data_IF_493939159968
#
_entry.id   IF_493939159968
#
_cell.length_a   1.000
_cell.length_b   1.000
_cell.length_c   1.000
_cell.angle_alpha   90.00
_cell.angle_beta   90.00
_cell.angle_gamma   90.00
#
_symmetry.space_group_name_H-M   'P 1'
#
loop_
_entity.id
_entity.type
_entity.pdbx_description
1 polymer ?
#
# COMPACT_ATOMS: atom_id res chain seq x y z
N UNK A 1 -5.50 52.01 13.91
CA UNK A 1 -5.15 50.88 12.83
C UNK A 1 -4.50 49.66 12.92
N UNK A 2 -4.94 48.87 13.57
CA UNK A 2 -4.63 47.76 14.37
C UNK A 2 -3.93 46.60 13.06
N UNK A 3 -2.68 46.37 13.15
CA UNK A 3 -2.14 45.08 12.58
C UNK A 3 -2.69 44.38 12.46
N UNK A 4 -2.99 43.85 11.02
CA UNK A 4 -3.41 42.76 10.72
C UNK A 4 -1.62 41.59 10.65
N UNK A 5 -1.69 40.73 11.50
CA UNK A 5 -0.81 39.97 11.87
C UNK A 5 -1.04 39.08 10.74
N UNK A 6 -0.73 38.75 9.74
CA UNK A 6 -0.83 38.30 8.27
C UNK A 6 -0.55 36.74 8.67
N UNK A 7 -0.96 35.86 9.54
CA UNK A 7 -0.92 34.51 9.99
C UNK A 7 -1.38 33.77 8.50
N UNK A 8 0.01 33.27 7.77
CA UNK A 8 -0.19 32.42 6.56
C UNK A 8 -0.95 31.65 6.93
N UNK A 9 -1.79 30.95 6.40
CA UNK A 9 -2.43 29.78 6.77
C UNK A 9 -1.57 28.37 7.17
N UNK A 10 -1.90 27.66 7.91
CA UNK A 10 -1.05 26.67 8.33
C UNK A 10 -0.58 25.38 7.26
N UNK A 11 -1.57 25.27 6.04
CA UNK A 11 -1.56 24.69 5.05
C UNK A 11 -0.63 25.30 4.51
N UNK A 12 -0.35 26.77 3.54
CA UNK A 12 0.31 27.30 2.84
C UNK A 12 1.79 27.08 3.48
N UNK A 13 1.91 27.40 5.11
CA UNK A 13 3.20 27.18 5.49
C UNK A 13 3.61 25.78 5.20
N UNK A 14 3.15 24.76 5.64
CA UNK A 14 3.59 23.31 4.92
C UNK A 14 3.65 23.11 3.32
N UNK A 15 3.10 24.14 2.35
CA UNK A 15 3.34 23.57 1.34
C UNK A 15 4.71 24.48 0.59
N UNK A 16 4.74 25.31 1.26
CA UNK A 16 6.41 26.23 1.68
C UNK A 16 7.60 25.27 1.90
N UNK A 17 7.13 24.51 2.27
CA UNK A 17 8.38 23.60 3.41
C UNK A 17 8.32 21.85 2.40
N UNK A 18 7.63 22.03 1.27
CA UNK A 18 7.52 20.67 0.19
C UNK A 18 8.85 20.47 -0.28
N UNK A 19 9.52 21.66 -0.68
CA UNK A 19 10.94 21.03 -0.73
C UNK A 19 12.11 20.51 0.03
N UNK A 20 11.78 20.91 1.45
CA UNK A 20 12.68 20.54 2.26
C UNK A 20 12.32 18.79 2.45
N UNK A 21 10.60 18.55 2.23
CA UNK A 21 10.54 17.57 2.78
C UNK A 21 11.15 16.67 1.32
N UNK A 22 11.43 16.70 0.22
CA UNK A 22 11.56 15.98 -1.13
C UNK A 22 13.38 15.99 -0.63
N UNK A 23 14.10 16.84 0.03
CA UNK A 23 15.67 16.99 0.20
C UNK A 23 15.84 16.11 1.49
N UNK A 24 14.95 15.82 2.31
CA UNK A 24 15.07 15.27 3.53
C UNK A 24 14.86 13.66 2.88
N UNK A 25 13.99 13.40 2.23
CA UNK A 25 13.69 12.02 1.69
C UNK A 25 14.61 11.45 0.99
N UNK A 26 15.29 12.14 -0.37
CA UNK A 26 16.07 11.89 -1.30
C UNK A 26 17.33 11.84 -0.19
N UNK A 27 18.15 12.83 -0.46
CA UNK A 27 19.64 13.18 0.66
C UNK A 27 19.95 12.64 1.57
N UNK A 28 18.55 12.15 2.64
CA UNK A 28 19.23 11.99 4.15
C UNK A 28 18.39 10.78 3.97
N UNK A 29 17.37 10.26 4.25
CA UNK A 29 16.35 9.18 4.40
C UNK A 29 16.61 8.39 3.47
N UNK A 30 16.35 8.11 2.08
CA UNK A 30 17.00 7.13 1.42
C UNK A 30 18.69 6.26 1.61
N UNK A 31 19.46 7.49 1.66
CA UNK A 31 21.07 7.12 2.11
C UNK A 31 21.04 6.41 3.41
N UNK A 32 20.51 6.73 4.66
CA UNK A 32 20.19 6.27 5.84
C UNK A 32 19.96 5.07 5.79
N UNK A 33 18.30 5.22 5.14
CA UNK A 33 17.84 3.53 5.15
C UNK A 33 18.81 2.32 4.61
N UNK A 34 19.21 2.90 3.62
CA UNK A 34 20.39 1.83 2.64
C UNK A 34 21.64 1.58 3.44
N UNK A 35 22.28 2.57 4.42
CA UNK A 35 23.38 2.10 4.87
C UNK A 35 22.98 1.21 6.43
N UNK A 36 21.71 1.56 6.84
CA UNK A 36 21.45 0.46 7.88
C UNK A 36 20.57 -0.42 7.60
N UNK A 37 20.12 -0.51 6.16
CA UNK A 37 19.65 -2.21 5.91
C UNK A 37 20.87 -2.79 5.46
N UNK A 38 22.24 -2.63 4.69
CA UNK A 38 23.40 -2.93 4.17
C UNK A 38 23.88 -3.36 5.85
N UNK A 39 23.88 -2.34 6.94
CA UNK A 39 24.20 -2.68 8.02
C UNK A 39 24.21 -4.01 9.28
N UNK A 40 22.38 -4.16 9.06
CA UNK A 40 21.71 -4.84 9.46
C UNK A 40 21.92 -6.38 8.78
N UNK A 41 22.05 -6.48 7.40
CA UNK A 41 21.99 -7.78 6.48
C UNK A 41 23.98 -7.93 6.87
N UNK A 42 24.59 -7.60 7.13
CA UNK A 42 26.25 -8.08 7.54
C UNK A 42 25.71 -8.76 9.29
N UNK A 43 25.09 -8.43 10.16
CA UNK A 43 24.96 -8.79 11.42
C UNK A 43 24.40 -10.20 11.85
N UNK A 44 23.82 -10.17 10.92
CA UNK A 44 22.86 -11.85 10.46
C UNK A 44 23.64 -12.80 9.86
N UNK A 45 23.91 -14.05 11.16
CA UNK A 45 24.88 -14.57 10.92
C UNK A 45 24.75 -15.68 9.82
N UNK A 46 23.72 -15.64 8.73
CA UNK A 46 23.40 -16.49 7.31
C UNK A 46 23.79 -15.57 6.10
N UNK A 47 25.16 -16.16 5.78
CA UNK A 47 24.89 -15.56 3.96
C UNK A 47 23.82 -15.86 3.52
N UNK A 48 23.22 -14.73 2.65
CA UNK A 48 21.95 -15.43 1.73
C UNK A 48 22.82 -16.46 0.89
N UNK A 49 22.36 -17.49 0.04
CA UNK A 49 22.91 -18.04 -1.00
C UNK A 49 22.56 -17.15 -2.15
N UNK A 50 23.04 -17.84 -3.09
CA UNK A 50 23.03 -16.98 -4.81
C UNK A 50 21.36 -17.47 -5.09
N UNK A 51 20.98 -18.57 -4.90
CA UNK A 51 19.21 -18.93 -5.07
C UNK A 51 18.87 -17.61 -4.24
N UNK A 52 18.88 -17.10 -3.31
CA UNK A 52 17.62 -16.15 -2.43
C UNK A 52 17.61 -14.88 -3.32
N UNK A 53 19.08 -14.42 -4.16
CA UNK A 53 18.47 -13.44 -4.39
C UNK A 53 18.41 -13.62 -5.76
N UNK A 54 18.65 -14.06 -6.46
CA UNK A 54 18.08 -14.50 -8.03
C UNK A 54 16.27 -15.01 -8.21
N UNK A 55 15.82 -15.45 -6.54
CA UNK A 55 14.72 -15.92 -6.48
C UNK A 55 14.15 -14.03 -6.32
N UNK A 56 14.55 -13.60 -5.47
CA UNK A 56 14.42 -11.91 -5.09
C UNK A 56 13.99 -10.99 -6.09
N UNK A 57 15.12 -11.23 -7.25
CA UNK A 57 15.13 -10.37 -8.42
C UNK A 57 14.30 -10.59 -9.34
N UNK A 58 14.14 -12.14 -9.81
CA UNK A 58 12.90 -13.04 -10.71
C UNK A 58 11.30 -12.46 -10.00
N UNK A 59 11.25 -12.99 -8.85
CA UNK A 59 9.97 -12.69 -8.19
C UNK A 59 9.15 -11.23 -8.40
N UNK A 60 10.56 -10.05 -7.87
CA UNK A 60 10.45 -8.81 -8.15
C UNK A 60 10.33 -8.12 -9.32
N UNK A 61 11.05 -8.90 -10.53
CA UNK A 61 10.28 -7.94 -11.58
C UNK A 61 8.97 -8.46 -12.07
N UNK A 62 8.71 -9.61 -11.71
CA UNK A 62 7.31 -10.38 -12.09
C UNK A 62 6.53 -9.45 -11.39
N UNK A 63 6.69 -8.88 -10.55
CA UNK A 63 5.72 -8.22 -9.40
C UNK A 63 5.60 -6.83 -10.03
N UNK A 64 6.61 -6.40 -10.11
CA UNK A 64 7.32 -5.10 -11.36
C UNK A 64 5.95 -4.83 -12.43
N UNK A 65 6.10 -5.71 -13.21
CA UNK A 65 5.23 -6.11 -14.19
C UNK A 65 3.97 -5.95 -13.95
N UNK A 66 3.51 -6.19 -13.44
CA UNK A 66 1.39 -6.07 -12.72
C UNK A 66 1.52 -5.23 -11.91
N UNK A 67 2.35 -4.39 -11.45
CA UNK A 67 2.27 -2.87 -11.19
C UNK A 67 2.06 -2.30 -12.49
N UNK A 68 3.05 -2.49 -12.87
CA UNK A 68 3.29 -1.45 -14.32
C UNK A 68 2.48 -1.36 -15.10
N UNK A 69 1.60 -2.82 -15.06
CA UNK A 69 0.13 -2.74 -15.71
C UNK A 69 -0.59 -1.90 -15.16
N UNK A 70 -1.14 -2.28 -14.29
CA UNK A 70 -1.82 -1.65 -13.06
C UNK A 70 -1.95 -0.24 -13.90
N UNK A 71 -0.53 0.56 -13.04
CA UNK A 71 -0.41 1.78 -13.55
C UNK A 71 -0.51 2.22 -15.24
N UNK A 72 -0.75 1.50 -16.25
CA UNK A 72 -0.53 1.34 -17.54
C UNK A 72 -1.62 2.58 -18.26
N UNK A 73 -2.93 2.24 -17.22
CA UNK A 73 -4.25 2.74 -17.58
C UNK A 73 -3.88 4.55 -17.89
N UNK A 74 -3.29 5.28 -16.87
CA UNK A 74 -3.34 6.58 -16.50
C UNK A 74 -2.55 7.09 -17.41
N UNK A 75 -1.05 6.19 -17.78
CA UNK A 75 -0.13 6.33 -19.29
C UNK A 75 -1.03 6.51 -19.98
N UNK A 76 -1.87 5.60 -20.61
CA UNK A 76 -2.40 5.95 -21.37
C UNK A 76 -3.44 7.33 -21.45
N UNK A 77 -4.10 7.41 -20.92
CA UNK A 77 -5.25 8.22 -20.47
C UNK A 77 -4.07 9.96 -20.67
N UNK A 78 -3.21 10.09 -20.17
CA UNK A 78 -2.12 11.24 -19.80
C UNK A 78 -0.91 11.19 -20.82
N UNK A 79 -0.92 10.60 -21.84
CA UNK A 79 0.01 10.57 -23.00
C UNK A 79 1.55 10.33 -22.16
N UNK A 80 1.41 9.94 -20.86
CA UNK A 80 3.11 9.54 -20.18
C UNK A 80 3.73 8.76 -20.83
N UNK A 81 3.46 7.85 -21.98
CA UNK A 81 4.22 7.25 -22.59
C UNK A 81 5.31 7.68 -23.25
N UNK A 82 4.65 8.77 -23.82
CA UNK A 82 5.32 9.77 -25.00
C UNK A 82 6.20 10.31 -24.17
N UNK A 83 5.93 11.13 -23.05
CA UNK A 83 6.70 11.86 -21.75
C UNK A 83 8.06 11.07 -21.48
N UNK A 84 7.94 9.60 -21.26
CA UNK A 84 8.66 8.36 -21.16
C UNK A 84 9.42 8.26 -22.36
N UNK A 85 9.11 8.42 -23.34
CA UNK A 85 9.93 7.55 -25.13
C UNK A 85 10.75 9.26 -25.33
N UNK A 86 10.17 10.57 -24.39
CA UNK A 86 11.39 11.89 -24.62
C UNK A 86 12.65 11.11 -24.05
N UNK A 87 12.64 10.35 -23.23
CA UNK A 87 14.42 10.17 -22.38
C UNK A 87 15.13 9.31 -23.65
N UNK A 88 14.91 9.18 -24.40
CA UNK A 88 15.50 8.70 -25.55
C UNK A 88 15.12 9.24 -26.85
N UNK A 89 14.79 10.10 -26.83
CA UNK A 89 14.31 11.78 -27.88
C UNK A 89 13.85 11.04 -28.61
N UNK A 90 12.80 10.25 -28.57
CA UNK A 90 11.60 9.71 -29.15
C UNK A 90 10.29 9.92 -28.80
N UNK A 91 8.83 10.16 -29.65
CA UNK A 91 7.78 10.05 -30.03
C UNK A 91 6.89 8.95 -30.18
N UNK A 92 7.69 7.99 -29.89
CA UNK A 92 7.10 6.25 -30.42
C UNK A 92 6.62 6.04 -29.09
N UNK A 93 4.71 5.43 -29.35
CA UNK A 93 4.32 4.95 -28.03
C UNK A 93 4.97 3.75 -27.86
N UNK A 94 5.66 3.10 -28.51
CA UNK A 94 5.76 1.62 -28.67
C UNK A 94 7.31 1.93 -27.44
N UNK A 95 7.93 2.73 -28.50
CA UNK A 95 9.56 3.26 -27.30
C UNK A 95 9.27 3.68 -25.57
N UNK A 96 8.31 4.38 -25.98
CA UNK A 96 7.57 5.10 -24.55
C UNK A 96 6.90 3.54 -23.33
N UNK A 97 6.26 2.72 -24.00
CA UNK A 97 5.76 1.52 -23.62
C UNK A 97 6.48 0.62 -22.85
N UNK A 98 7.43 0.24 -23.96
CA UNK A 98 8.85 -0.46 -23.32
C UNK A 98 9.72 -0.17 -22.85
N UNK A 99 9.94 1.24 -22.79
CA UNK A 99 10.82 1.92 -21.33
C UNK A 99 10.16 1.99 -20.41
N UNK A 100 9.07 1.92 -19.92
CA UNK A 100 8.02 1.99 -18.93
C UNK A 100 7.86 0.45 -18.15
N UNK A 101 7.47 -0.30 -18.68
CA UNK A 101 7.62 -1.73 -18.43
C UNK A 101 9.32 -2.09 -18.08
N UNK A 102 10.24 -1.81 -19.15
CA UNK A 102 12.01 -1.95 -18.04
C UNK A 102 12.21 -1.58 -16.99
N UNK A 103 11.76 -0.07 -16.66
CA UNK A 103 11.63 0.34 -15.48
C UNK A 103 10.96 -0.42 -14.03
N UNK A 104 9.35 -0.60 -14.51
CA UNK A 104 8.80 -1.28 -13.66
C UNK A 104 9.20 -2.49 -13.45
N UNK A 105 9.89 -2.98 -14.36
CA UNK A 105 10.81 -4.62 -13.65
C UNK A 105 11.93 -4.06 -12.83
N UNK A 106 12.79 -3.24 -12.99
CA UNK A 106 13.79 -2.67 -12.38
C UNK A 106 13.63 -2.22 -11.47
N UNK A 107 12.13 -1.47 -11.39
CA UNK A 107 12.06 -1.51 -9.44
C UNK A 107 11.55 -2.38 -9.34
N UNK A 108 10.68 -3.73 -9.82
CA UNK A 108 10.51 -4.68 -9.07
C UNK A 108 11.59 -5.19 -8.61
N UNK A 109 12.58 -5.73 -9.27
CA UNK A 109 13.25 -6.62 -8.53
C UNK A 109 14.56 -5.95 -7.82
N UNK A 110 14.57 -4.54 -7.70
CA UNK A 110 15.01 -3.61 -6.40
C UNK A 110 14.04 -3.85 -5.54
N UNK A 111 13.23 -4.04 -5.26
CA UNK A 111 11.99 -4.11 -4.49
C UNK A 111 12.72 -5.60 -3.88
N UNK A 112 12.38 -6.48 -4.37
CA UNK A 112 12.62 -7.95 -4.21
C UNK A 112 13.93 -7.95 -3.34
N UNK A 113 14.99 -7.47 -3.52
CA UNK A 113 16.54 -7.09 -3.35
C UNK A 113 16.25 -6.78 -1.82
N UNK A 114 15.87 -5.44 -1.70
CA UNK A 114 15.77 -4.62 -0.79
C UNK A 114 14.94 -4.91 0.26
N UNK A 115 13.68 -5.59 0.03
CA UNK A 115 12.49 -6.15 1.02
C UNK A 115 12.71 -7.39 0.81
N UNK A 116 12.93 -8.55 0.63
CA UNK A 116 13.09 -9.87 0.44
C UNK A 116 13.00 -10.64 2.61
N UNK A 117 13.69 -9.34 2.73
CA UNK A 117 13.61 -10.08 4.26
C UNK A 117 12.48 -9.15 5.21
N UNK A 118 12.08 -7.85 5.24
CA UNK A 118 11.02 -7.55 5.61
C UNK A 118 9.33 -7.67 5.77
N UNK A 119 9.31 -8.25 4.11
CA UNK A 119 8.26 -8.92 4.25
C UNK A 119 7.81 -10.18 4.62
N UNK A 120 7.53 -10.24 5.82
CA UNK A 120 6.54 -11.36 6.42
C UNK A 120 5.19 -12.02 5.87
N UNK A 121 3.85 -10.95 5.85
CA UNK A 121 3.00 -11.36 5.44
C UNK A 121 2.73 -11.02 4.07
N UNK A 122 1.73 -11.14 3.10
CA UNK A 122 1.35 -10.33 2.09
C UNK A 122 0.67 -8.95 2.36
N UNK A 123 0.12 -8.60 3.56
CA UNK A 123 -0.35 -7.45 4.16
C UNK A 123 0.74 -6.61 4.44
N UNK A 124 2.10 -6.96 4.74
CA UNK A 124 3.04 -6.20 5.45
C UNK A 124 3.97 -5.83 4.16
N UNK A 125 3.11 -6.80 2.70
CA UNK A 125 4.73 -6.82 1.80
C UNK A 125 3.55 -5.86 0.76
N UNK A 126 2.24 -5.64 0.60
CA UNK A 126 1.73 -4.50 0.81
C UNK A 126 1.94 -3.28 1.20
N UNK A 127 2.10 -3.09 2.06
CA UNK A 127 2.48 -1.79 3.16
C UNK A 127 4.07 -1.34 2.33
N UNK A 128 5.09 -2.03 2.54
CA UNK A 128 6.24 -2.03 1.83
C UNK A 128 6.17 -1.72 0.35
N UNK A 129 5.41 -2.63 -0.42
CA UNK A 129 5.28 -2.37 -1.77
C UNK A 129 4.74 -0.63 -1.25
N UNK A 130 3.65 0.30 -1.11
CA UNK A 130 3.76 1.41 -1.18
C UNK A 130 4.20 2.57 -0.71
N UNK A 131 4.92 2.16 0.50
CA UNK A 131 6.08 3.06 0.70
C UNK A 131 6.92 2.88 -0.37
N UNK A 132 7.14 2.38 -1.04
CA UNK A 132 8.24 1.79 -2.14
C UNK A 132 7.75 2.57 -3.45
N UNK A 133 6.83 2.18 -3.79
CA UNK A 133 5.88 3.08 -4.81
C UNK A 133 5.83 4.58 -4.39
N UNK A 134 5.24 5.05 -2.93
CA UNK A 134 5.15 6.64 -2.77
C UNK A 134 6.95 7.15 -3.10
N UNK A 135 7.72 6.48 -2.31
CA UNK A 135 9.35 6.83 -2.28
C UNK A 135 9.70 6.99 -4.02
N UNK A 136 9.46 5.94 -4.83
CA UNK A 136 9.59 6.55 -6.49
C UNK A 136 8.64 7.19 -6.82
N UNK A 137 8.23 8.01 -6.48
CA UNK A 137 7.40 9.46 -6.96
C UNK A 137 8.06 10.11 -6.70
N UNK A 138 8.73 10.70 -5.66
CA UNK A 138 9.73 11.45 -5.57
C UNK A 138 11.17 10.95 -6.04
N UNK A 139 11.88 10.12 -6.13
CA UNK A 139 12.85 9.70 -7.15
C UNK A 139 12.44 9.64 -8.14
N UNK A 140 11.68 9.27 -9.44
CA UNK A 140 11.30 9.29 -10.55
C UNK A 140 10.96 10.36 -10.95
N UNK A 141 9.51 10.62 -10.68
CA UNK A 141 8.82 11.73 -11.46
C UNK A 141 9.17 12.99 -11.15
N UNK A 142 9.64 13.62 -9.97
CA UNK A 142 9.49 14.35 -9.23
C UNK A 142 11.56 15.06 -9.23
N UNK A 143 12.63 13.86 -9.62
CA UNK A 143 13.62 13.91 -9.54
C UNK A 143 14.42 13.40 -10.86
N UNK A 144 14.22 12.18 -11.46
CA UNK A 144 15.13 11.28 -12.32
C UNK A 144 14.95 11.68 -13.98
N UNK A 145 13.06 11.99 -13.70
CA UNK A 145 12.53 12.20 -14.95
C UNK A 145 12.88 13.48 -15.72
N UNK A 146 12.93 14.66 -15.06
CA UNK A 146 13.26 16.23 -15.45
C UNK A 146 14.95 15.87 -15.69
N UNK A 147 15.71 15.22 -14.67
CA UNK A 147 17.10 14.93 -15.45
C UNK A 147 17.61 14.37 -16.93
N UNK A 148 16.87 13.40 -16.74
CA UNK A 148 16.91 12.30 -18.06
C UNK A 148 16.68 13.31 -19.19
N UNK A 149 15.52 14.18 -19.16
CA UNK A 149 14.83 14.83 -20.22
C UNK A 149 15.89 16.49 -20.32
N UNK A 150 16.91 16.27 -19.58
CA UNK A 150 17.76 17.93 -19.65
C UNK A 150 16.99 18.82 -18.92
N UNK A 151 15.73 18.74 -18.18
CA UNK A 151 15.24 19.78 -17.69
C UNK A 151 15.81 20.16 -16.13
N UNK A 152 15.68 21.33 -15.84
CA UNK A 152 16.26 21.26 -14.27
C UNK A 152 14.64 20.94 -13.12
N UNK A 153 15.34 20.74 -12.28
CA UNK A 153 14.34 19.91 -10.89
C UNK A 153 14.18 21.18 -10.12
N UNK A 154 12.88 20.61 -10.04
CA UNK A 154 12.00 21.49 -9.24
C UNK A 154 11.01 21.18 -8.75
N UNK A 155 11.67 20.97 -7.04
CA UNK A 155 11.07 20.28 -5.69
C UNK A 155 9.84 21.44 -5.04
N UNK A 156 9.02 22.03 -5.91
CA UNK A 156 8.36 23.04 -5.62
C UNK A 156 6.72 22.28 -5.18
N UNK A 157 6.00 22.78 -4.46
CA UNK A 157 5.12 22.16 -4.40
C UNK A 157 3.69 22.21 -5.51
N UNK A 158 3.97 23.19 -6.37
CA UNK A 158 3.33 23.44 -7.75
C UNK A 158 3.30 22.27 -9.11
N UNK A 159 4.87 22.05 -8.85
CA UNK A 159 5.37 21.07 -9.35
C UNK A 159 5.25 19.67 -9.08
N UNK A 160 4.90 19.52 -7.69
CA UNK A 160 4.43 18.21 -7.66
C UNK A 160 3.13 17.92 -7.65
N UNK A 161 2.30 18.86 -7.73
CA UNK A 161 0.86 19.02 -7.48
C UNK A 161 0.56 18.80 -9.43
N UNK A 162 1.28 19.12 -9.94
CA UNK A 162 1.18 18.61 -11.33
C UNK A 162 1.43 17.09 -11.80
N UNK A 163 2.12 16.29 -11.03
CA UNK A 163 2.12 15.49 -11.24
C UNK A 163 1.76 14.56 -10.02
N UNK A 164 0.50 14.74 -9.54
CA UNK A 164 -0.94 14.30 -8.59
C UNK A 164 -1.39 13.06 -8.87
N UNK A 165 -1.62 13.07 -10.24
CA UNK A 165 -1.88 11.66 -10.75
C UNK A 165 -0.98 10.46 -10.93
N UNK A 166 0.28 10.60 -11.06
CA UNK A 166 1.39 10.03 -11.03
C UNK A 166 1.25 9.61 -9.45
N UNK A 167 1.72 10.20 -8.85
CA UNK A 167 1.41 10.14 -7.27
C UNK A 167 0.39 8.79 -6.75
N UNK A 168 -0.60 8.83 -7.33
CA UNK A 168 -1.67 8.02 -7.41
C UNK A 168 -1.36 6.64 -7.69
N UNK A 169 -0.86 6.45 -9.12
CA UNK A 169 -0.47 5.95 -9.76
C UNK A 169 0.92 4.70 -8.91
N UNK A 170 1.63 5.81 -8.76
CA UNK A 170 2.85 4.80 -7.90
C UNK A 170 2.35 4.30 -6.51
N UNK A 171 1.39 4.99 -6.22
CA UNK A 171 0.43 4.22 -4.58
C UNK A 171 0.35 2.92 -5.24
N UNK A 172 -1.05 3.12 -6.43
CA UNK A 172 -1.24 1.78 -6.75
C UNK A 172 0.10 0.94 -7.44
N UNK A 173 0.69 1.20 -8.28
CA UNK A 173 1.47 0.39 -8.45
C UNK A 173 2.19 -0.42 -7.13
N UNK A 174 2.82 0.46 -6.36
CA UNK A 174 3.27 -0.16 -4.60
C UNK A 174 2.79 -1.36 -4.47
N UNK A 175 1.24 -0.77 -4.23
CA UNK A 175 0.33 -1.75 -3.24
C UNK A 175 0.37 -2.96 -4.65
N UNK A 176 0.15 -3.42 -5.56
CA UNK A 176 0.22 -4.04 -6.28
C UNK A 176 1.12 -4.83 -7.10
N UNK A 177 2.26 -4.30 -6.38
CA UNK A 177 3.78 -5.18 -6.59
C UNK A 177 3.69 -5.78 -5.06
N UNK A 178 3.85 -5.20 -4.15
CA UNK A 178 3.59 -5.91 -2.82
C UNK A 178 3.16 -6.93 -2.79
N UNK A 179 1.96 -7.16 -3.25
CA UNK A 179 0.94 -8.24 -2.96
C UNK A 179 1.04 -9.47 -3.96
N UNK A 180 1.79 -9.08 -5.32
CA UNK A 180 1.80 -9.90 -6.27
C UNK A 180 3.08 -10.48 -5.81
N UNK A 181 4.52 -9.71 -5.18
CA UNK A 181 5.61 -10.14 -4.86
C UNK A 181 5.77 -11.37 -3.79
N UNK A 182 4.50 -10.98 -2.68
CA UNK A 182 4.17 -12.11 -1.27
C UNK A 182 3.77 -13.34 -1.92
N UNK A 183 2.66 -13.47 -3.08
CA UNK A 183 2.52 -14.47 -3.80
C UNK A 183 3.01 -15.37 -4.40
N UNK A 184 3.52 -14.91 -5.03
CA UNK A 184 4.77 -15.60 -6.08
C UNK A 184 6.02 -15.78 -5.46
N UNK A 185 6.44 -15.04 -4.18
CA UNK A 185 7.53 -15.77 -3.19
C UNK A 185 6.80 -16.83 -2.77
N UNK A 186 5.41 -16.74 -1.82
CA UNK A 186 4.81 -17.80 -1.19
C UNK A 186 5.06 -19.19 -2.07
N UNK A 187 4.41 -18.84 -3.02
CA UNK A 187 4.22 -19.91 -4.45
C UNK A 187 5.49 -20.73 -4.66
N UNK A 188 6.64 -19.70 -4.66
CA UNK A 188 7.64 -20.33 -5.36
C UNK A 188 8.38 -20.96 -4.02
N UNK A 189 8.51 -20.83 -2.87
CA UNK A 189 8.79 -21.83 -1.47
C UNK A 189 8.20 -22.51 -1.53
N UNK A 190 6.36 -22.33 -1.59
CA UNK A 190 5.98 -23.85 -1.60
C UNK A 190 6.40 -24.87 -2.69
N UNK A 191 6.65 -24.39 -3.82
CA UNK A 191 6.40 -25.55 -4.94
C UNK A 191 8.31 -26.04 -5.29
N UNK A 192 9.21 -24.90 -4.79
CA UNK A 192 10.69 -25.56 -4.47
C UNK A 192 11.22 -25.94 -3.58
N UNK A 193 10.49 -25.69 -1.97
CA UNK A 193 11.27 -25.71 -1.10
C UNK A 193 10.75 -26.23 -0.23
N UNK A 194 8.98 -26.19 0.30
CA UNK A 194 8.00 -26.81 1.46
C UNK A 194 7.40 -27.98 0.73
N UNK A 195 7.62 -28.30 -0.07
CA UNK A 195 7.22 -29.38 -1.11
C UNK A 195 7.09 -30.98 0.14
N UNK A 196 8.17 -30.72 0.46
CA UNK A 196 8.38 -32.22 1.44
C UNK A 196 7.44 -32.77 2.10
N UNK A 197 7.20 -33.91 2.03
CA UNK A 197 6.12 -34.23 2.48
C UNK A 197 6.50 -34.69 4.66
N UNK A 198 7.31 -34.21 4.41
CA UNK A 198 8.01 -34.77 6.15
C UNK A 198 7.55 -33.29 7.18
N UNK A 199 7.51 -32.25 6.31
CA UNK A 199 6.77 -31.34 7.04
C UNK A 199 5.18 -30.93 6.83
N UNK A 200 4.80 -31.53 7.17
CA UNK A 200 3.09 -31.62 6.96
C UNK A 200 2.59 -31.44 8.83
N UNK A 201 1.91 -30.45 8.58
CA UNK A 201 1.04 -29.82 9.96
C UNK A 201 0.20 -30.31 10.27
N UNK A 202 -0.29 -30.40 11.82
CA UNK A 202 -1.22 -30.96 12.38
C UNK A 202 -2.70 -30.48 11.73
N UNK A 203 -2.33 -29.33 11.68
CA UNK A 203 -4.09 -28.71 11.22
C UNK A 203 -4.19 -28.47 10.19
N UNK A 204 -5.52 -28.63 9.30
CA UNK A 204 -5.28 -28.22 7.66
C UNK A 204 -5.10 -26.91 7.50
N UNK A 205 -4.28 -26.26 6.48
CA UNK A 205 -4.06 -25.06 6.02
C UNK A 205 -5.68 -24.38 5.14
N UNK A 206 -6.57 -24.87 5.64
CA UNK A 206 -7.62 -25.10 5.27
C UNK A 206 -8.32 -24.07 5.87
N UNK A 207 -8.37 -25.01 7.43
CA UNK A 207 -8.96 -24.37 8.66
C UNK A 207 -8.41 -23.15 8.93
N UNK A 208 -7.26 -22.90 9.18
CA UNK A 208 -6.69 -21.67 9.53
C UNK A 208 -7.72 -20.68 8.36
N UNK A 209 -7.36 -20.32 6.87
CA UNK A 209 -7.79 -19.86 6.55
C UNK A 209 -9.17 -19.36 6.47
N UNK A 210 -10.00 -20.27 6.59
CA UNK A 210 -11.30 -20.30 7.04
C UNK A 210 -11.82 -19.21 8.05
N UNK A 211 -10.68 -19.52 9.58
CA UNK A 211 -11.18 -18.69 10.89
C UNK A 211 -10.82 -17.05 10.19
N UNK A 212 -9.52 -17.08 9.71
CA UNK A 212 -8.96 -15.97 9.44
C UNK A 212 -9.84 -14.68 8.48
N UNK A 213 -10.88 -15.66 7.17
CA UNK A 213 -11.95 -15.24 6.54
C UNK A 213 -13.27 -14.52 7.28
N UNK A 214 -13.23 -15.31 8.42
CA UNK A 214 -14.51 -15.49 9.13
C UNK A 214 -14.07 -13.80 10.57
N UNK A 215 -13.01 -14.29 11.03
CA UNK A 215 -13.00 -13.01 12.11
C UNK A 215 -12.76 -11.86 11.19
N UNK A 216 -12.13 -12.03 9.93
CA UNK A 216 -12.17 -10.44 8.98
C UNK A 216 -13.41 -10.01 8.79
N UNK A 217 -14.13 -11.01 8.31
CA UNK A 217 -14.89 -10.69 7.76
C UNK A 217 -16.36 -10.31 8.79
N UNK A 218 -16.08 -11.00 10.23
CA UNK A 218 -16.82 -9.90 11.41
C UNK A 218 -16.49 -8.87 12.52
N UNK A 219 -14.76 -8.54 12.37
CA UNK A 219 -14.39 -7.63 12.85
C UNK A 219 -14.74 -6.32 11.42
N UNK A 220 -14.92 -6.23 10.00
CA UNK A 220 -14.82 -5.63 9.33
C UNK A 220 -16.31 -5.22 9.17
N UNK A 221 -17.18 -5.95 10.13
CA UNK A 221 -18.52 -4.86 10.08
C UNK A 221 -18.61 -3.98 11.29
N UNK A 222 -18.43 -3.98 12.12
CA UNK A 222 -17.93 -2.76 13.02
C UNK A 222 -17.08 -1.98 12.26
N UNK A 223 -16.16 -1.71 11.58
CA UNK A 223 -15.80 -0.93 10.98
C UNK A 223 -16.15 -0.35 9.65
N UNK A 224 -17.19 -1.42 9.34
CA UNK A 224 -18.22 -1.15 8.03
C UNK A 224 -19.18 -0.12 8.81
N UNK A 225 -19.86 -0.15 9.80
CA UNK A 225 -20.98 0.13 10.39
C UNK A 225 -20.23 1.87 10.67
N UNK A 226 -19.13 1.94 11.51
CA UNK A 226 -18.72 3.29 11.71
C UNK A 226 -18.31 4.11 10.37
N UNK A 227 -17.57 3.48 9.29
CA UNK A 227 -17.64 4.24 8.10
C UNK A 227 -19.01 4.47 7.50
N UNK A 228 -20.00 3.56 7.62
CA UNK A 228 -21.49 4.03 7.30
C UNK A 228 -22.06 5.18 7.68
N UNK A 229 -21.70 5.59 9.16
CA UNK A 229 -22.56 7.31 9.33
C UNK A 229 -21.43 8.04 9.03
N UNK A 230 -20.10 8.37 8.25
CA UNK A 230 -19.01 9.23 7.66
C UNK A 230 -20.05 9.16 6.00
N UNK A 231 -20.33 7.88 5.63
CA UNK A 231 -20.98 7.75 4.41
C UNK A 231 -22.16 8.18 4.44
N UNK A 232 -22.98 8.49 5.37
CA UNK A 232 -24.49 9.14 5.86
C UNK A 232 -24.04 10.53 5.31
N UNK A 233 -23.42 11.20 6.48
CA UNK A 233 -23.18 12.46 6.73
C UNK A 233 -22.52 13.20 5.06
N UNK A 234 -21.87 12.84 4.43
CA UNK A 234 -21.22 12.87 3.10
C UNK A 234 -22.35 12.58 2.30
N UNK A 235 -23.12 12.16 2.39
CA UNK A 235 -24.59 11.57 1.39
C UNK A 235 -23.84 10.66 -0.04
N UNK A 236 -22.89 10.13 0.47
CA UNK A 236 -22.48 9.26 -0.44
C UNK A 236 -22.69 7.53 -1.05
N UNK A 237 -23.67 7.32 0.25
CA UNK A 237 -24.41 6.10 -0.02
C UNK A 237 -25.12 5.81 -1.16
N UNK A 238 -26.32 6.83 -1.81
CA UNK A 238 -26.98 6.65 -3.00
C UNK A 238 -25.87 6.53 -4.27
N UNK A 239 -24.38 7.22 -4.10
CA UNK A 239 -23.49 6.62 -5.06
C UNK A 239 -23.34 5.47 -5.10
N UNK A 240 -23.10 4.37 -3.92
CA UNK A 240 -22.97 3.23 -3.76
C UNK A 240 -24.09 2.47 -4.60
N UNK A 241 -25.52 2.98 -3.92
CA UNK A 241 -26.60 1.81 -4.71
C UNK A 241 -26.58 2.35 -6.34
N UNK A 242 -25.95 2.98 -6.66
CA UNK A 242 -25.91 3.07 -8.38
C UNK A 242 -25.11 1.85 -8.95
N UNK A 243 -24.25 0.72 -7.96
CA UNK A 243 -23.69 -0.30 -8.78
C UNK A 243 -24.68 -1.15 -8.65
N UNK A 244 -25.87 -1.54 -8.15
CA UNK A 244 -26.72 -2.11 -8.50
C UNK A 244 -28.39 -1.71 -8.95
N UNK A 245 -28.23 -0.51 -9.64
CA UNK A 245 -29.33 0.01 -10.23
C UNK A 245 -30.18 0.89 -9.43
N UNK A 246 -29.77 0.89 -8.09
CA UNK A 246 -30.68 1.79 -7.01
C UNK A 246 -30.21 3.05 -6.61
N UNK A 247 -31.21 4.38 -6.63
CA UNK A 247 -30.63 5.50 -6.20
C UNK A 247 -30.85 5.64 -4.45
N UNK A 248 -31.43 5.07 -3.58
CA UNK A 248 -31.56 5.57 -2.13
C UNK A 248 -30.71 4.99 -1.75
N UNK A 249 -30.45 5.34 -0.35
CA UNK A 249 -29.33 5.38 0.82
C UNK A 249 -28.83 3.92 1.43
N UNK A 250 -30.59 3.88 1.50
CA UNK A 250 -30.78 2.08 2.32
C UNK A 250 -30.03 0.89 0.96
N UNK A 251 -30.47 0.89 -0.48
CA UNK A 251 -29.42 -0.47 -1.24
C UNK A 251 -27.74 0.10 -0.45
N UNK A 252 -27.49 1.27 -0.91
CA UNK A 252 -26.02 1.77 -0.97
C UNK A 252 -25.27 1.47 0.42
N UNK A 253 -25.84 1.07 1.58
CA UNK A 253 -25.78 0.99 3.08
C UNK A 253 -25.32 -0.83 2.98
N UNK A 254 -26.04 -1.05 2.30
CA UNK A 254 -26.14 -3.13 2.18
C UNK A 254 -24.96 -2.94 1.23
N UNK A 255 -24.61 -2.72 0.12
CA UNK A 255 -23.69 -2.53 -0.93
C UNK A 255 -22.31 -2.62 -0.19
N UNK A 256 -22.26 -1.22 1.04
CA UNK A 256 -21.10 -1.17 1.65
C UNK A 256 -20.80 -2.14 2.63
N UNK A 257 -21.86 -2.35 3.33
CA UNK A 257 -21.38 -3.51 4.33
C UNK A 257 -21.43 -5.04 3.66
N UNK A 258 -21.66 -5.54 2.46
CA UNK A 258 -21.25 -6.40 1.15
C UNK A 258 -19.70 -6.48 0.95
N UNK A 259 -19.41 -4.76 0.49
CA UNK A 259 -17.77 -4.73 0.29
C UNK A 259 -17.20 -4.57 1.05
N UNK A 260 -17.52 -4.51 2.55
CA UNK A 260 -16.44 -4.10 3.77
C UNK A 260 -16.59 -5.58 4.09
N UNK A 261 -17.33 -6.31 4.41
CA UNK A 261 -17.28 -7.80 4.61
C UNK A 261 -16.34 -8.31 3.69
N UNK A 262 -16.34 -8.44 2.18
CA UNK A 262 -15.04 -8.69 1.32
C UNK A 262 -13.64 -8.37 2.01
N UNK A 263 -13.67 -6.76 1.73
CA UNK A 263 -12.49 -6.44 2.28
C UNK A 263 -12.05 -6.54 3.84
N UNK A 264 -13.22 -7.00 4.91
CA UNK A 264 -12.53 -7.76 6.29
C UNK A 264 -11.95 -9.22 5.90
N UNK A 265 -12.46 -9.99 5.08
CA UNK A 265 -12.47 -11.17 4.72
C UNK A 265 -10.41 -11.39 4.44
N UNK A 266 -10.06 -10.42 3.42
CA UNK A 266 -9.07 -9.96 3.04
C UNK A 266 -8.02 -9.46 4.06
N UNK A 267 -8.11 -8.46 4.86
CA UNK A 267 -7.29 -8.27 5.92
C UNK A 267 -7.42 -9.42 7.05
N UNK A 268 -7.78 -10.23 7.27
CA UNK A 268 -7.75 -11.32 8.02
C UNK A 268 -6.77 -12.49 7.58
N UNK A 269 -6.63 -12.55 6.27
CA UNK A 269 -5.83 -13.39 5.38
C UNK A 269 -4.12 -12.89 5.43
N UNK A 270 -4.71 -11.17 4.78
CA UNK A 270 -3.16 -10.58 4.71
C UNK A 270 -2.76 -10.23 6.21
N UNK A 271 -3.18 -10.03 7.25
CA UNK A 271 -2.44 -9.40 8.62
C UNK A 271 -2.51 -10.10 9.47
N UNK A 272 -3.01 -11.50 9.30
CA UNK A 272 -2.99 -12.52 10.81
C UNK A 272 -1.75 -12.78 11.70
N UNK A 273 -0.87 -12.70 11.23
CA UNK A 273 0.82 -12.60 12.05
C UNK A 273 1.03 -11.66 12.70
N UNK A 274 0.64 -10.65 11.83
CA UNK A 274 1.30 -9.21 11.66
C UNK A 274 0.96 -8.31 13.37
N UNK A 275 0.20 -8.59 13.66
CA UNK A 275 0.00 -7.67 15.01
C UNK A 275 0.22 -8.38 16.27
N UNK A 276 1.21 -8.17 17.15
CA UNK A 276 1.28 -8.68 18.32
C UNK A 276 0.51 -8.03 19.44
N UNK A 277 -0.02 -6.86 19.25
CA UNK A 277 -0.41 -6.00 20.34
C UNK A 277 -1.24 -5.55 19.77
N UNK A 278 -1.71 -4.59 20.65
CA UNK A 278 -3.40 -3.75 19.87
C UNK A 278 -3.17 -1.80 19.10
N UNK A 279 -1.62 -1.72 19.50
CA UNK A 279 -1.19 -0.69 18.70
C UNK A 279 -0.69 -1.15 17.50
N UNK A 280 0.09 -2.46 17.64
CA UNK A 280 0.46 -2.48 16.49
C UNK A 280 -0.77 -2.79 15.06
N UNK A 281 -2.15 -3.81 15.72
CA UNK A 281 -3.43 -3.82 15.13
C UNK A 281 -3.67 -2.99 14.62
N UNK A 282 -3.74 -1.72 15.56
CA UNK A 282 -4.52 -0.61 15.06
C UNK A 282 -3.66 0.46 13.71
N UNK A 283 -2.45 0.42 13.90
CA UNK A 283 -1.81 0.68 12.64
C UNK A 283 -2.17 -0.30 11.99
N UNK A 284 -1.84 -1.71 11.88
CA UNK A 284 -1.77 -2.35 10.33
C UNK A 284 -3.01 -2.35 9.59
N UNK A 285 -3.95 -2.20 10.38
CA UNK A 285 -5.33 -2.00 9.93
C UNK A 285 -5.33 -0.77 9.65
N UNK A 286 -5.02 0.39 10.10
CA UNK A 286 -4.96 1.76 8.95
C UNK A 286 -4.24 2.08 8.31
N UNK A 287 -3.37 1.28 7.82
CA UNK A 287 -2.28 1.24 6.78
C UNK A 287 -3.19 0.41 5.92
N UNK A 288 -4.07 -0.67 6.00
CA UNK A 288 -4.54 -1.23 5.24
C UNK A 288 -5.52 -0.70 4.66
N UNK A 289 -6.21 0.43 5.60
CA UNK A 289 -7.67 1.41 5.15
C UNK A 289 -7.17 2.02 4.23
N UNK A 290 -6.03 3.14 4.84
CA UNK A 290 -5.17 4.04 3.74
C UNK A 290 -4.53 2.72 2.29
N UNK A 291 -4.23 1.57 2.42
CA UNK A 291 -4.08 1.22 1.07
C UNK A 291 -5.45 1.06 0.13
N UNK A 292 -6.59 0.83 0.76
CA UNK A 292 -8.25 0.41 0.10
C UNK A 292 -8.79 1.84 -0.18
N UNK A 293 -7.95 2.92 0.15
CA UNK A 293 -8.26 4.62 -0.27
C UNK A 293 -8.12 4.68 -1.56
N UNK A 294 -6.30 4.24 -1.88
CA UNK A 294 -5.97 4.36 -3.21
C UNK A 294 -6.57 3.31 -4.18
N UNK A 295 -7.01 1.99 -3.67
CA UNK A 295 -7.08 1.45 -4.32
C UNK A 295 -9.05 1.51 -4.67
N UNK A 296 -10.14 1.50 -3.93
CA UNK A 296 -11.23 1.31 -3.99
C UNK A 296 -12.03 2.77 -4.08
N UNK A 297 -11.68 4.00 -3.83
CA UNK A 297 -13.07 4.91 -4.22
C UNK A 297 -11.98 5.66 -5.24
N UNK A 298 -11.11 5.92 -5.46
CA UNK A 298 -10.18 6.50 -6.00
C UNK A 298 -9.73 5.23 -7.64
N UNK A 299 -10.02 4.08 -7.22
CA UNK A 299 -9.49 3.35 -8.44
C UNK A 299 -10.13 2.40 -9.19
N UNK A 300 -11.05 2.01 -7.96
CA UNK A 300 -11.92 0.59 -8.31
C UNK A 300 -13.50 1.58 -8.73
N UNK A 301 -13.60 2.24 -7.54
CA UNK A 301 -14.87 2.79 -7.74
C UNK A 301 -15.29 3.20 -8.91
N UNK A 302 -14.72 4.07 -9.85
CA UNK A 302 -14.74 4.71 -10.99
C UNK A 302 -14.58 3.81 -12.13
N UNK A 303 -14.24 2.45 -11.91
CA UNK A 303 -14.35 1.45 -12.85
C UNK A 303 -15.43 0.55 -12.70
N UNK A 304 -15.85 0.36 -11.42
CA UNK A 304 -17.38 -0.17 -11.41
C UNK A 304 -18.42 0.88 -11.76
N UNK A 305 -18.33 2.11 -11.71
CA UNK A 305 -19.39 3.15 -12.10
C UNK A 305 -19.29 3.23 -13.77
N UNK A 306 -18.87 2.41 -14.53
CA UNK A 306 -18.16 2.18 -16.44
C UNK A 306 -17.50 3.99 -16.47
N UNK A 307 -17.04 4.82 -15.50
CA UNK A 307 -16.35 6.06 -15.76
C UNK A 307 -14.88 5.89 -15.67
N UNK A 308 -14.34 6.56 -16.63
CA UNK A 308 -12.72 6.64 -16.31
C UNK A 308 -12.05 6.95 -14.83
N UNK A 309 -10.95 6.51 -14.53
CA UNK A 309 -10.52 6.03 -13.67
C UNK A 309 -9.62 8.13 -13.71
N UNK A 310 -10.18 8.74 -12.37
CA UNK A 310 -9.88 10.04 -12.51
C UNK A 310 -8.88 10.50 -11.38
N UNK A 311 -7.18 10.13 -11.45
CA UNK A 311 -6.87 10.11 -10.47
C UNK A 311 -5.85 11.58 -10.51
N UNK A 312 -6.99 12.77 -10.19
CA UNK A 312 -6.96 14.07 -9.73
C UNK A 312 -7.04 14.61 -8.53
N UNK A 313 -6.34 15.83 -8.46
CA UNK A 313 -6.32 16.60 -7.12
C UNK A 313 -7.84 16.67 -7.05
N UNK A 314 -8.85 17.49 -7.57
CA UNK A 314 -10.15 17.46 -7.55
C UNK A 314 -10.93 16.39 -7.28
N UNK A 315 -10.55 15.17 -8.20
CA UNK A 315 -11.20 13.63 -7.30
C UNK A 315 -11.15 13.41 -5.74
N UNK A 316 -9.47 13.42 -5.42
CA UNK A 316 -8.81 13.38 -4.33
C UNK A 316 -10.15 14.04 -3.30
N UNK A 317 -9.74 15.49 -3.63
CA UNK A 317 -10.17 16.60 -2.37
C UNK A 317 -11.84 16.09 -2.23
N UNK A 318 -12.18 15.75 -3.21
CA UNK A 318 -14.16 15.20 -3.14
C UNK A 318 -14.26 14.34 -2.17
N UNK A 319 -12.67 12.89 -2.16
CA UNK A 319 -13.18 11.80 -1.26
C UNK A 319 -12.05 11.83 -0.48
N UNK A 320 -11.91 13.29 -0.07
CA UNK A 320 -11.05 13.22 1.50
C UNK A 320 -12.14 13.04 2.73
N UNK A 321 -12.96 13.21 2.64
CA UNK A 321 -13.99 12.28 3.72
C UNK A 321 -14.18 10.84 4.04
N UNK A 322 -13.90 10.69 2.49
CA UNK A 322 -13.69 8.87 2.53
C UNK A 322 -12.44 8.02 2.96
N UNK A 323 -11.09 9.06 2.90
CA UNK A 323 -9.95 8.41 3.17
C UNK A 323 -10.17 8.50 4.96
N UNK A 324 -10.60 9.21 5.68
CA UNK A 324 -11.10 9.30 7.07
C UNK A 324 -11.53 7.96 6.90
N UNK A 325 -12.74 7.74 7.01
CA UNK A 325 -13.73 6.37 6.72
C UNK A 325 -12.71 5.22 6.41
N UNK A 326 -11.99 5.10 5.65
CA UNK A 326 -10.48 4.05 5.59
C UNK A 326 -10.14 3.64 6.71
N UNK A 327 -9.67 4.92 6.99
CA UNK A 327 -8.19 5.16 8.17
C UNK A 327 -9.32 4.22 9.56
N UNK A 328 -10.55 4.66 10.03
CA UNK A 328 -11.14 4.27 10.82
C UNK A 328 -11.65 2.95 10.64
N UNK A 329 -12.40 2.49 9.71
CA UNK A 329 -12.36 1.18 9.36
C UNK A 329 -11.26 0.30 9.38
N UNK A 330 -10.18 0.48 8.85
CA UNK A 330 -8.86 -0.69 8.87
C UNK A 330 -8.45 -0.53 10.26
N UNK A 331 -8.65 0.65 11.14
CA UNK A 331 -7.87 0.71 12.24
C UNK A 331 -9.08 -0.14 13.47
N UNK A 332 -9.74 0.03 13.27
CA UNK A 332 -11.32 -0.47 14.49
C UNK A 332 -11.06 -1.85 13.73
N UNK A 333 -10.73 -2.40 12.51
CA UNK A 333 -11.39 -3.88 11.93
C UNK A 333 -9.63 -4.43 12.19
N UNK A 334 -8.70 -3.90 12.50
CA UNK A 334 -7.58 -4.70 13.17
C UNK A 334 -8.08 -4.69 14.40
N UNK A 335 -8.09 -4.15 15.17
CA UNK A 335 -8.60 -4.06 16.61
C UNK A 335 -9.32 -5.02 16.80
N UNK A 336 -10.71 -5.71 15.93
CA UNK A 336 -11.47 -6.51 16.64
C UNK A 336 -10.70 -7.66 16.05
N UNK A 337 -10.39 -7.51 14.65
CA UNK A 337 -9.80 -8.80 14.39
C UNK A 337 -8.49 -9.54 15.38
N UNK A 338 -7.96 -8.75 15.75
CA UNK A 338 -6.85 -9.04 16.78
C UNK A 338 -7.53 -9.39 17.87
N UNK A 339 -8.59 -8.99 18.69
CA UNK A 339 -9.48 -9.82 19.75
C UNK A 339 -10.31 -11.13 19.21
N UNK A 340 -11.03 -10.90 18.26
CA UNK A 340 -11.20 -12.67 18.26
C UNK A 340 -10.21 -13.48 17.80
N UNK A 341 -8.85 -13.21 16.96
CA UNK A 341 -7.96 -14.68 17.17
C UNK A 341 -7.59 -14.68 18.37
N UNK A 342 -6.88 -13.34 19.14
CA UNK A 342 -6.83 -13.57 20.41
C UNK A 342 -7.57 -14.58 21.68
N UNK A 343 -8.75 -14.60 21.68
CA UNK A 343 -10.00 -15.66 21.94
C UNK A 343 -9.94 -17.06 21.63
N UNK A 344 -9.20 -17.19 20.48
CA UNK A 344 -9.11 -18.45 19.78
C UNK A 344 -7.52 -18.60 20.39
N UNK A 345 -6.95 -18.24 20.24
CA UNK A 345 -5.67 -18.24 20.69
C UNK A 345 -5.34 -19.39 22.17
N UNK A 346 -6.01 -18.48 22.41
CA UNK A 346 -6.15 -18.70 23.97
C UNK A 346 -6.14 -20.02 24.72
N UNK A 347 -7.72 -20.67 23.92
CA UNK A 347 -7.48 -21.54 24.05
C UNK A 347 -6.90 -23.07 23.21
N UNK A 348 -6.35 -22.62 22.10
CA UNK A 348 -5.32 -23.00 21.36
C UNK A 348 -3.88 -23.37 22.30
N UNK A 349 -3.50 -22.34 22.91
CA UNK A 349 -2.13 -22.01 23.80
C UNK A 349 -2.25 -23.21 24.87
N UNK A 350 -2.91 -23.78 25.28
CA UNK A 350 -3.26 -24.54 26.01
C UNK A 350 -2.26 -25.89 25.88
N UNK A 351 -2.12 -26.62 24.40
CA UNK A 351 -0.47 -27.04 24.21
C UNK A 351 0.19 -26.30 23.90
N UNK A 352 1.93 -26.89 24.81
CA UNK A 352 3.03 -25.81 24.53
C UNK A 352 3.33 -26.20 22.76
N UNK A 353 2.89 -27.19 22.55
CA UNK A 353 3.66 -27.02 21.28
C UNK A 353 3.13 -26.15 19.84
N UNK A 354 1.86 -26.01 20.04
CA UNK A 354 0.93 -24.67 19.18
C UNK A 354 1.64 -23.51 19.55
N UNK A 355 1.67 -23.19 21.44
CA UNK A 355 2.34 -22.14 21.79
C UNK A 355 3.58 -21.78 21.10
N UNK A 356 4.43 -22.75 21.17
CA UNK A 356 5.96 -22.39 20.51
C UNK A 356 5.65 -22.23 18.68
N UNK A 357 5.17 -22.59 18.40
CA UNK A 357 4.44 -22.84 16.60
C UNK A 357 4.33 -20.96 16.19
N UNK A 358 3.44 -20.42 17.46
CA UNK A 358 2.43 -19.51 17.23
C UNK A 358 3.39 -18.65 17.22
N UNK A 359 4.51 -18.41 18.55
CA UNK A 359 5.35 -17.28 18.58
C UNK A 359 6.28 -17.46 17.62
N UNK A 360 6.66 -18.38 17.01
CA UNK A 360 7.62 -18.24 15.73
C UNK A 360 7.01 -17.58 14.28
N UNK A 361 5.87 -17.52 14.81
CA UNK A 361 5.03 -16.82 13.29
C UNK A 361 4.87 -15.78 13.83
N UNK A 362 4.72 -14.61 14.89
CA UNK A 362 4.25 -13.68 15.07
C UNK A 362 5.37 -12.94 14.74
N UNK A 363 5.37 -11.56 14.51
CA UNK A 363 6.62 -10.68 13.55
C UNK A 363 7.83 -10.36 15.17
N UNK A 364 8.98 -10.91 15.14
CA UNK A 364 9.89 -9.96 16.05
C UNK A 364 9.97 -8.90 16.73
N UNK A 365 10.41 -8.17 17.40
CA UNK A 365 10.64 -6.86 18.25
C UNK A 365 11.55 -6.41 17.42
N UNK A 366 11.98 -5.36 17.23
CA UNK A 366 12.96 -3.87 16.45
C UNK A 366 13.07 -4.68 15.30
N UNK A 367 12.11 -4.58 14.33
CA UNK A 367 11.76 -4.66 13.40
C UNK A 367 11.60 -3.16 12.58
N UNK A 368 11.70 -2.90 11.33
CA UNK A 368 11.93 -1.88 10.52
C UNK A 368 10.16 -1.52 10.61
N UNK A 369 9.00 -1.77 10.71
CA UNK A 369 8.05 -1.65 10.77
C UNK A 369 7.55 -0.38 11.35
N UNK A 370 8.15 0.26 12.63
CA UNK A 370 7.10 2.14 12.57
C UNK A 370 7.82 2.67 11.78
N UNK A 371 9.40 2.00 11.31
CA UNK A 371 9.63 3.47 10.26
C UNK A 371 8.41 3.53 9.61
N UNK A 372 8.41 2.63 8.46
CA UNK A 372 7.26 2.22 7.68
C UNK A 372 6.31 2.64 8.02
N UNK A 373 5.47 2.38 9.19
CA UNK A 373 3.95 3.11 9.56
C UNK A 373 3.87 4.80 9.29
N UNK A 374 5.82 5.68 10.34
CA UNK A 374 5.10 6.57 10.23
C UNK A 374 5.59 7.46 8.71
N UNK A 375 6.55 6.39 7.55
CA UNK A 375 6.56 6.98 6.00
C UNK A 375 5.05 6.57 5.80
N UNK A 376 4.28 5.47 5.52
CA UNK A 376 3.22 5.39 4.25
C UNK A 376 2.17 6.06 5.45
N UNK A 377 1.64 6.22 6.69
CA UNK A 377 1.03 7.29 7.02
C UNK A 377 1.03 8.71 7.05
N UNK A 378 2.13 8.95 7.37
CA UNK A 378 3.00 10.48 7.13
C UNK A 378 2.38 10.98 5.54
N UNK A 379 2.87 10.16 4.95
CA UNK A 379 2.90 10.60 3.33
C UNK A 379 1.91 10.16 2.59
N UNK A 380 1.20 9.16 2.72
CA UNK A 380 0.00 8.89 1.75
C UNK A 380 -1.44 9.67 2.57
N UNK A 381 -1.23 9.99 4.05
CA UNK A 381 -2.33 10.81 4.47
C UNK A 381 -1.76 12.23 4.02
N UNK A 382 -0.91 12.55 4.50
CA UNK A 382 -0.33 14.30 4.17
C UNK A 382 -0.33 14.72 3.34
N UNK A 383 0.25 14.36 1.75
CA UNK A 383 0.49 14.35 0.12
C UNK A 383 -1.06 14.80 -0.66
N UNK A 384 -1.61 13.90 -0.31
CA UNK A 384 -3.41 14.31 -0.56
C UNK A 384 -3.71 15.32 -0.34
N UNK A 385 -3.54 16.19 1.10
CA UNK A 385 -4.17 17.00 1.77
C UNK A 385 -2.91 18.53 1.38
N UNK A 386 -1.58 18.33 1.61
CA UNK A 386 -0.90 19.13 0.49
C UNK A 386 -1.20 19.43 -0.62
N UNK A 387 -0.64 18.73 -1.59
CA UNK A 387 -1.04 18.26 -3.11
C UNK A 387 -2.37 19.38 -3.19
N UNK A 388 -3.54 18.65 -2.93
CA UNK A 388 -4.92 18.78 -3.01
C UNK A 388 -5.21 20.63 -2.63
#
# INVERSE_FOLDING_TARGET
MLAETNQMPMLDLARLHFPELVSFLLLLGAPLGLLTGWWNSHQVAHSPTTHTYLRAIIVGGLAGLVGGWAFSSWFVQNNAFIVIAGIFNSHSLTVGTLLHYTIAIVIGASFGLLFQHDVLSPGSSICWGLAYGLFWWFLGPLTLLPTMLHQPIHWSYLYGASFFGSFIGHAVYGIWLGLVYALLDRLWVKLFITSDPLKREIEGAGVHTLLSLLWGALASLAGGLLFSLIMLATGVLPRLASLIGASSPFPGFIVHMIISTIIGMSYGVLFEHEATNVQASLIWGTLYGLAWWFIGPLTILPLLLGVPITWTMQAANILLPSLLGHILYGGLTGVIFLYLQRRHMDWLLIDPRLAAREERLLRPGGTPAPALWLFVLGLGIVLPIILG
#
